data_IF_436205365019
#
_entry.id   IF_436205365019
#
_cell.length_a   1.000
_cell.length_b   1.000
_cell.length_c   1.000
_cell.angle_alpha   90.00
_cell.angle_beta   90.00
_cell.angle_gamma   90.00
#
_symmetry.space_group_name_H-M   'P 1'
#
loop_
_entity.id
_entity.type
_entity.pdbx_description
1 polymer ?
#
# COMPACT_ATOMS: atom_id res chain seq x y z
N UNK A 1 27.31 -25.83 9.40
CA UNK A 1 26.81 -25.44 8.55
C UNK A 1 25.54 -24.68 8.96
N UNK A 2 26.04 -23.25 9.00
CA UNK A 2 25.44 -21.67 9.10
C UNK A 2 23.75 -22.40 8.49
N UNK A 3 22.39 -22.51 9.08
CA UNK A 3 21.60 -22.12 8.28
C UNK A 3 21.01 -20.69 7.67
N UNK A 4 21.88 -19.75 6.85
CA UNK A 4 21.51 -18.82 6.51
C UNK A 4 20.10 -18.48 5.98
N UNK A 5 19.02 -17.66 7.14
CA UNK A 5 17.89 -17.67 6.86
C UNK A 5 18.11 -16.53 6.30
N UNK A 6 17.65 -16.80 4.91
CA UNK A 6 17.25 -16.18 3.52
C UNK A 6 15.96 -15.63 4.25
N UNK A 7 15.90 -14.16 4.33
CA UNK A 7 14.41 -13.24 4.95
C UNK A 7 13.66 -13.34 3.55
N UNK A 8 13.07 -14.67 3.50
CA UNK A 8 11.92 -15.00 2.89
C UNK A 8 10.81 -14.20 3.78
N UNK A 9 10.49 -13.16 4.77
CA UNK A 9 9.49 -12.56 5.29
C UNK A 9 8.46 -11.89 4.15
N UNK A 10 7.36 -12.14 4.37
CA UNK A 10 6.35 -11.59 2.73
C UNK A 10 6.59 -10.25 3.30
N UNK A 11 6.39 -9.97 1.75
CA UNK A 11 6.19 -8.35 1.98
C UNK A 11 5.36 -7.90 1.00
N UNK A 12 4.24 -6.46 0.93
CA UNK A 12 3.37 -6.08 0.64
C UNK A 12 3.61 -5.49 -0.53
N UNK A 13 2.59 -5.50 -1.37
CA UNK A 13 2.60 -5.07 -2.66
C UNK A 13 1.26 -4.22 -2.76
N UNK A 14 0.90 -3.16 -2.52
CA UNK A 14 0.18 -1.57 -2.23
C UNK A 14 -0.08 -1.19 -3.80
N UNK A 15 -1.42 -1.28 -4.18
CA UNK A 15 -2.14 -0.57 -5.41
C UNK A 15 -2.72 0.77 -5.00
N UNK A 16 -2.08 1.68 -5.55
CA UNK A 16 -2.51 3.03 -4.99
C UNK A 16 -3.32 3.62 -6.61
N UNK A 17 -4.36 4.26 -6.06
CA UNK A 17 -5.52 4.75 -7.38
C UNK A 17 -4.60 6.27 -7.45
N UNK A 18 -4.83 6.57 -8.36
CA UNK A 18 -3.98 7.96 -9.51
C UNK A 18 -4.86 8.53 -9.23
N UNK A 19 -5.83 8.74 -8.78
CA UNK A 19 -7.15 10.29 -8.97
C UNK A 19 -7.08 10.79 -7.25
N UNK A 20 -6.99 9.74 -6.90
CA UNK A 20 -7.34 9.78 -4.87
C UNK A 20 -5.96 9.87 -4.36
N UNK A 21 -4.75 9.27 -5.16
CA UNK A 21 -3.77 9.02 -4.10
C UNK A 21 -3.93 8.15 -2.88
N UNK A 22 -4.86 6.76 -2.64
CA UNK A 22 -5.06 5.97 -1.57
C UNK A 22 -4.96 4.79 -1.99
N UNK A 23 -4.72 3.62 -0.97
CA UNK A 23 -4.32 2.96 -1.32
C UNK A 23 -5.80 2.11 -1.19
N UNK A 24 -6.32 0.95 -3.01
CA UNK A 24 -7.07 0.67 -2.78
C UNK A 24 -7.22 -0.89 -2.71
N UNK A 25 -5.83 -1.69 -2.59
CA UNK A 25 -5.57 -2.76 -2.90
C UNK A 25 -4.42 -3.28 -2.16
N UNK A 26 -4.23 -4.21 -1.22
CA UNK A 26 -3.19 -4.75 -0.40
C UNK A 26 -2.45 -6.28 -0.66
N UNK A 27 -1.48 -6.70 -1.37
CA UNK A 27 -1.74 -7.84 -1.69
C UNK A 27 -0.02 -8.55 -0.69
N UNK A 28 -0.20 -9.36 0.14
CA UNK A 28 0.62 -10.12 1.18
C UNK A 28 1.32 -11.23 0.05
N UNK A 29 2.71 -11.53 -0.17
CA UNK A 29 3.13 -12.53 -1.19
C UNK A 29 4.94 -12.54 -1.12
N UNK A 30 5.41 -13.90 -1.26
CA UNK A 30 6.54 -13.76 -1.25
C UNK A 30 7.85 -12.65 -1.93
N UNK A 31 8.83 -12.31 -1.27
CA UNK A 31 9.20 -11.06 -1.85
C UNK A 31 9.63 -11.34 -3.24
N UNK A 32 9.96 -12.86 -4.20
CA UNK A 32 10.43 -13.30 -5.04
C UNK A 32 9.43 -13.07 -6.05
N UNK A 33 7.52 -13.09 -5.79
CA UNK A 33 6.91 -13.08 -6.70
C UNK A 33 6.33 -11.62 -7.08
N UNK A 34 6.57 -10.51 -5.78
CA UNK A 34 6.10 -8.40 -5.33
C UNK A 34 6.46 -8.14 -6.96
N UNK A 35 7.38 -8.49 -7.64
CA UNK A 35 7.61 -7.57 -8.61
C UNK A 35 6.20 -8.19 -9.81
N UNK A 36 5.95 -9.10 -9.93
CA UNK A 36 4.74 -9.82 -10.69
C UNK A 36 3.49 -9.29 -10.10
N UNK A 37 3.20 -8.94 -9.13
CA UNK A 37 1.72 -8.16 -8.64
C UNK A 37 2.13 -7.00 -9.37
N UNK A 38 3.11 -6.17 -8.62
CA UNK A 38 3.31 -5.06 -8.79
C UNK A 38 3.07 -4.63 -10.42
N UNK A 39 3.72 -5.34 -11.57
CA UNK A 39 3.62 -5.27 -12.49
C UNK A 39 2.55 -5.49 -13.12
N UNK A 40 1.70 -6.07 -12.74
CA UNK A 40 0.15 -6.64 -12.79
C UNK A 40 -0.64 -5.34 -12.54
N UNK A 41 -0.68 -4.43 -11.09
CA UNK A 41 -1.32 -3.78 -10.68
C UNK A 41 -1.00 -2.15 -11.64
N UNK A 42 0.50 -2.02 -12.13
CA UNK A 42 0.50 -0.99 -12.67
C UNK A 42 0.38 -1.02 -14.28
N UNK A 43 -0.09 -2.36 -14.80
CA UNK A 43 -0.96 -2.64 -16.05
C UNK A 43 -2.02 -2.05 -16.26
N UNK A 44 -3.19 -2.23 -14.94
CA UNK A 44 -4.33 -2.36 -15.07
C UNK A 44 -4.42 -0.36 -14.68
N UNK A 45 -3.27 -0.12 -14.32
CA UNK A 45 -3.77 1.32 -14.45
C UNK A 45 -3.51 2.09 -12.72
N UNK A 46 -2.83 1.17 -11.54
CA UNK A 46 -2.39 2.03 -10.54
C UNK A 46 -0.94 2.17 -10.50
N UNK A 47 -0.63 2.90 -9.52
CA UNK A 47 0.48 3.32 -9.30
C UNK A 47 0.98 2.17 -7.95
N UNK A 48 2.06 0.82 -8.36
CA UNK A 48 1.67 0.18 -7.64
C UNK A 48 3.36 0.20 -6.89
N UNK A 49 3.62 -0.37 -5.51
CA UNK A 49 4.86 -0.29 -5.12
C UNK A 49 4.93 -1.76 -4.20
N UNK A 50 6.23 -1.99 -3.82
CA UNK A 50 6.56 -3.03 -3.46
C UNK A 50 7.11 -2.25 -1.71
N UNK A 51 6.51 -2.84 -0.15
CA UNK A 51 6.49 -2.53 0.52
C UNK A 51 6.83 -3.40 1.69
N UNK A 52 7.56 -3.14 3.00
CA UNK A 52 7.61 -4.02 4.39
C UNK A 52 6.64 -3.22 5.30
N UNK A 53 5.68 -3.95 5.89
CA UNK A 53 4.89 -4.44 6.76
C UNK A 53 4.65 -3.19 7.79
N UNK A 54 5.80 -2.75 8.18
CA UNK A 54 5.95 -1.19 9.16
C UNK A 54 5.66 0.02 8.14
N UNK A 55 5.91 -0.11 7.05
CA UNK A 55 5.62 0.76 5.37
C UNK A 55 4.29 0.83 5.76
N UNK A 56 3.62 -0.20 5.28
CA UNK A 56 2.63 -0.39 4.96
C UNK A 56 1.39 0.25 6.16
N UNK A 57 1.83 -0.17 7.27
CA UNK A 57 1.38 0.35 8.47
C UNK A 57 1.06 1.98 8.95
N UNK A 58 2.55 2.86 8.04
CA UNK A 58 2.31 4.03 8.40
C UNK A 58 1.87 4.25 7.09
N UNK A 59 1.62 3.79 5.88
CA UNK A 59 0.90 4.38 4.88
C UNK A 59 -0.72 4.20 4.94
N UNK A 60 -1.22 3.31 5.86
CA UNK A 60 -2.56 3.34 6.20
C UNK A 60 -2.67 4.36 7.15
N UNK A 61 -2.13 4.45 8.27
CA UNK A 61 -2.29 5.36 8.94
C UNK A 61 -2.97 6.96 8.67
N UNK A 62 -1.63 7.25 8.06
CA UNK A 62 -1.47 8.85 7.46
C UNK A 62 -3.29 8.57 6.36
N UNK A 63 -3.66 7.75 5.09
CA UNK A 63 -4.49 7.95 4.93
C UNK A 63 -5.64 8.02 5.68
N UNK A 64 -6.12 7.21 6.88
CA UNK A 64 -7.44 7.48 7.74
C UNK A 64 -7.19 8.60 8.50
N UNK A 65 -6.02 9.54 8.82
CA UNK A 65 -5.84 10.68 9.39
C UNK A 65 -6.55 11.89 8.03
N UNK A 66 -5.89 11.45 6.64
CA UNK A 66 -6.66 12.80 6.00
C UNK A 66 -7.88 12.65 5.37
N UNK A 67 -8.34 11.48 5.34
CA UNK A 67 -9.65 11.11 5.00
C UNK A 67 -10.82 11.26 6.23
N UNK A 68 -10.04 11.21 7.84
CA UNK A 68 -10.65 11.89 8.49
C UNK A 68 -10.47 13.60 8.66
N UNK A 69 -9.63 13.97 8.41
CA UNK A 69 -9.30 15.23 8.02
C UNK A 69 -10.59 16.12 6.81
N UNK A 70 -10.48 15.45 6.15
CA UNK A 70 -11.13 16.15 4.74
C UNK A 70 -12.57 15.61 5.05
N UNK A 71 -13.25 14.71 5.31
CA UNK A 71 -14.39 14.51 6.05
C UNK A 71 -15.17 15.73 7.35
N UNK A 72 -14.28 16.40 8.38
CA UNK A 72 -14.62 16.97 9.03
C UNK A 72 -14.17 18.71 8.33
N UNK A 73 -13.60 19.17 7.33
CA UNK A 73 -13.83 19.87 6.05
C UNK A 73 -14.79 19.81 5.54
N UNK A 74 -15.39 19.11 4.81
CA UNK A 74 -16.40 18.45 4.87
C UNK A 74 -17.95 19.17 5.41
N UNK A 75 -17.44 18.73 6.03
CA UNK A 75 -18.96 19.06 7.50
C UNK A 75 -19.02 20.37 7.82
N UNK A 76 -18.31 21.13 7.96
CA UNK A 76 -17.66 22.06 8.50
C UNK A 76 -18.31 23.51 7.05
N UNK A 77 -17.63 23.01 5.57
CA UNK A 77 -18.45 23.96 4.64
C UNK A 77 -19.80 23.78 4.68
N UNK A 78 -20.46 22.62 4.94
CA UNK A 78 -22.28 22.30 4.83
C UNK A 78 -22.98 23.25 5.94
N UNK A 79 -22.26 23.55 6.73
CA UNK A 79 -22.82 24.44 7.95
C UNK A 79 -22.71 26.37 7.72
#
# INVERSE_FOLDING_TARGET
MEMKLVNNEPVAVIAIDKGTGYIETVTSCDREDAWKYAKHYRSIGYKARIVEYDTLEQLLENERIERSAQRRYEQSMMQ
#
